data_IF_583229566642
#
_entry.id   IF_583229566642
#
_cell.length_a   1.000
_cell.length_b   1.000
_cell.length_c   1.000
_cell.angle_alpha   90.00
_cell.angle_beta   90.00
_cell.angle_gamma   90.00
#
_symmetry.space_group_name_H-M   'P 1'
#
loop_
_entity.id
_entity.type
_entity.pdbx_description
1 polymer ?
#
# COMPACT_ATOMS: atom_id res chain seq x y z
N UNK A 1 0.58 -3.23 5.93
CA UNK A 1 -0.70 -3.47 5.51
C UNK A 1 -1.37 -3.95 6.64
N UNK A 2 -0.64 -4.17 8.00
CA UNK A 2 -1.47 -4.75 9.46
C UNK A 2 -2.69 -3.66 9.93
N UNK A 3 -1.91 -2.22 9.97
CA UNK A 3 -2.53 -1.01 10.48
C UNK A 3 -3.76 -0.82 9.79
N UNK A 4 -3.85 -0.81 8.74
CA UNK A 4 -5.05 -0.71 7.86
C UNK A 4 -6.24 -2.01 8.21
N UNK A 5 -5.39 -3.27 7.99
CA UNK A 5 -6.54 -4.29 8.29
C UNK A 5 -7.32 -4.24 9.71
N UNK A 6 -6.80 -3.25 10.87
CA UNK A 6 -7.33 -3.07 12.19
C UNK A 6 -7.70 -1.83 12.33
N UNK A 7 -7.72 -0.72 11.25
CA UNK A 7 -8.12 -0.10 11.54
C UNK A 7 -7.36 1.39 12.35
N UNK A 8 -6.02 1.01 12.44
CA UNK A 8 -4.85 2.03 12.41
C UNK A 8 -4.83 2.85 11.45
N UNK A 9 -4.58 4.24 11.68
CA UNK A 9 -4.33 4.92 10.60
C UNK A 9 -2.55 5.17 10.52
N UNK A 10 -1.75 4.49 9.47
CA UNK A 10 -0.55 4.58 9.21
C UNK A 10 0.05 5.94 8.58
N UNK A 11 0.84 6.21 9.26
CA UNK A 11 1.98 7.46 9.01
C UNK A 11 3.08 6.71 8.81
N UNK A 12 3.35 7.32 8.06
CA UNK A 12 4.43 6.37 6.86
C UNK A 12 5.56 7.24 6.16
N UNK A 13 6.93 6.72 5.98
CA UNK A 13 7.72 7.61 5.15
C UNK A 13 7.51 7.60 3.62
N UNK A 14 7.64 8.43 2.90
CA UNK A 14 7.43 7.92 1.08
C UNK A 14 8.44 7.35 0.62
N UNK A 15 8.59 5.95 1.01
CA UNK A 15 9.78 5.37 0.45
C UNK A 15 9.57 3.99 0.08
N UNK A 16 9.74 2.94 -0.19
CA UNK A 16 9.44 1.59 -0.77
C UNK A 16 8.33 0.93 -1.01
N UNK A 17 7.71 0.34 -0.63
CA UNK A 17 7.11 -0.80 -0.35
C UNK A 17 5.62 0.25 0.62
N UNK A 18 5.80 1.13 1.19
CA UNK A 18 5.05 2.34 1.94
C UNK A 18 4.24 3.18 1.12
N UNK A 19 5.16 3.32 0.09
CA UNK A 19 4.71 4.55 -0.61
C UNK A 19 3.72 4.05 -1.77
N UNK A 20 4.11 2.68 -1.91
CA UNK A 20 3.13 1.72 -2.83
C UNK A 20 1.90 1.06 -2.27
N UNK A 21 1.85 1.02 -1.04
CA UNK A 21 0.96 0.93 0.27
C UNK A 21 -0.29 1.74 0.72
N UNK A 22 0.68 3.01 0.70
CA UNK A 22 -0.41 3.74 1.67
C UNK A 22 -0.38 5.06 0.93
N UNK A 23 -2.10 5.22 0.65
CA UNK A 23 -2.21 6.44 -0.39
C UNK A 23 -2.56 7.80 0.95
N UNK A 24 -2.05 8.63 0.45
CA UNK A 24 -1.79 10.24 1.36
C UNK A 24 -3.71 10.12 1.30
N UNK A 25 -4.19 11.00 2.37
CA UNK A 25 -5.44 11.23 2.48
C UNK A 25 -5.39 12.79 2.09
N UNK A 26 -6.93 12.72 1.03
CA UNK A 26 -7.44 13.98 0.65
C UNK A 26 -8.74 14.00 0.94
N UNK A 27 -8.94 15.25 2.16
CA UNK A 27 -9.93 15.15 3.16
C UNK A 27 -11.07 16.15 2.36
N UNK A 28 -10.44 16.85 0.77
CA UNK A 28 -11.64 17.29 0.18
C UNK A 28 -12.36 16.11 -0.52
N UNK A 29 -11.06 15.38 -1.31
CA UNK A 29 -12.05 13.99 -2.18
C UNK A 29 -12.57 12.58 -1.08
N UNK A 30 -12.25 13.21 0.02
CA UNK A 30 -12.32 11.98 1.12
C UNK A 30 -11.85 10.39 0.61
N UNK A 31 -10.87 10.99 -0.41
CA UNK A 31 -10.11 9.45 -0.53
C UNK A 31 -8.25 9.15 0.00
N UNK A 32 -8.06 7.98 0.02
CA UNK A 32 -7.17 8.15 1.02
C UNK A 32 -7.14 6.86 2.00
N UNK A 33 -5.91 6.42 2.30
CA UNK A 33 -5.78 5.40 3.54
C UNK A 33 -4.82 6.09 4.94
N UNK A 34 -3.86 6.80 4.86
CA UNK A 34 -3.15 7.11 5.88
C UNK A 34 -2.69 8.73 5.46
N UNK A 35 -1.36 8.81 6.05
CA UNK A 35 -0.61 10.07 5.80
C UNK A 35 1.09 9.32 5.65
N UNK A 36 1.67 9.89 4.07
CA UNK A 36 2.91 10.04 3.85
C UNK A 36 3.38 10.87 4.16
N UNK A 37 4.85 11.03 4.50
CA UNK A 37 5.95 11.90 4.38
C UNK A 37 7.21 11.92 3.64
N UNK A 38 7.75 13.05 3.51
CA UNK A 38 9.27 12.73 2.65
C UNK A 38 10.00 12.32 4.22
N UNK A 39 10.99 11.54 4.15
CA UNK A 39 11.80 10.86 5.20
C UNK A 39 13.09 11.57 5.65
N UNK A 40 12.52 13.09 6.12
CA UNK A 40 13.26 14.27 6.70
C UNK A 40 12.32 14.67 8.55
N UNK A 41 13.19 15.15 9.56
CA UNK A 41 12.87 16.04 10.60
C UNK A 41 11.59 16.17 10.15
N UNK A 42 11.73 17.21 9.35
CA UNK A 42 10.83 18.20 8.75
C UNK A 42 9.40 17.70 8.24
N UNK A 43 9.70 16.38 7.45
CA UNK A 43 8.74 15.88 6.67
C UNK A 43 7.87 15.36 7.48
N UNK A 44 8.45 14.29 8.68
CA UNK A 44 7.64 13.59 9.74
C UNK A 44 6.94 14.73 10.61
N UNK A 45 7.48 16.08 11.39
CA UNK A 45 6.74 16.70 11.63
C UNK A 45 5.15 17.32 11.44
N UNK A 46 5.42 17.60 9.78
CA UNK A 46 4.49 18.03 9.28
C UNK A 46 3.62 16.77 8.67
N UNK A 47 4.08 15.76 8.37
CA UNK A 47 2.89 14.09 8.76
C UNK A 47 2.11 14.32 9.98
N UNK A 48 2.76 14.10 11.10
CA UNK A 48 2.07 14.56 12.46
C UNK A 48 1.20 15.33 12.66
N UNK A 49 1.62 16.59 12.40
CA UNK A 49 0.24 17.44 12.26
C UNK A 49 -1.10 17.58 11.33
N UNK A 50 -0.55 16.61 10.01
CA UNK A 50 -1.76 16.36 9.27
C UNK A 50 -2.27 14.62 10.08
N UNK A 51 -1.93 13.92 10.61
CA UNK A 51 -2.07 12.87 11.68
C UNK A 51 -2.97 13.26 12.76
N UNK A 52 -2.40 14.54 13.42
CA UNK A 52 -3.76 15.23 14.48
C UNK A 52 -4.70 16.12 13.88
N UNK A 53 -4.61 16.55 12.99
CA UNK A 53 -5.69 17.36 12.18
C UNK A 53 -6.56 15.92 12.19
N UNK A 54 -6.76 15.18 11.37
CA UNK A 54 -7.33 14.36 11.40
C UNK A 54 -8.30 13.08 12.40
N UNK A 55 -6.87 13.30 13.19
CA UNK A 55 -7.96 12.64 14.92
C UNK A 55 -8.21 13.46 15.70
N UNK A 56 -8.20 14.62 15.28
CA UNK A 56 -9.24 15.68 16.31
C UNK A 56 -10.59 16.10 15.51
N UNK A 57 -10.89 15.30 14.47
CA UNK A 57 -12.33 14.87 13.62
C UNK A 57 -12.39 13.85 13.55
N UNK A 58 -13.12 13.54 14.62
CA UNK A 58 -13.38 11.86 14.32
C UNK A 58 -14.44 11.65 13.30
N UNK A 59 -15.37 12.24 12.36
CA UNK A 59 -15.75 12.12 11.11
C UNK A 59 -15.12 11.75 10.34
N UNK A 60 -13.66 12.42 9.75
CA UNK A 60 -13.10 12.33 9.27
C UNK A 60 -12.03 11.20 9.44
N UNK A 61 -11.54 11.16 10.49
CA UNK A 61 -10.79 9.54 11.45
C UNK A 61 -12.04 8.33 10.93
N UNK A 62 -12.65 8.21 10.99
CA UNK A 62 -13.64 7.05 10.64
C UNK A 62 -13.48 6.52 9.07
N UNK A 63 -13.65 7.47 8.46
CA UNK A 63 -13.52 7.49 7.02
C UNK A 63 -12.19 7.18 6.33
N UNK A 64 -11.24 7.60 7.29
CA UNK A 64 -9.57 7.18 6.83
C UNK A 64 -9.16 5.86 6.99
N UNK A 65 -9.87 5.51 8.28
CA UNK A 65 -10.07 4.30 8.68
C UNK A 65 -11.07 2.89 7.88
N UNK A 66 -11.81 3.69 7.16
CA UNK A 66 -12.98 2.86 6.48
C UNK A 66 -11.69 2.62 5.46
N UNK A 67 -11.70 3.66 4.74
CA UNK A 67 -11.09 3.30 3.17
C UNK A 67 -9.67 2.70 3.34
N UNK A 68 -9.34 2.19 4.29
CA UNK A 68 -7.81 1.67 5.05
C UNK A 68 -8.52 0.18 5.00
N UNK A 69 -10.05 -0.17 5.83
CA UNK A 69 -10.18 -1.54 6.35
C UNK A 69 -10.78 -1.84 5.38
N UNK A 70 -10.91 -1.56 3.88
CA UNK A 70 -12.02 -1.65 3.00
C UNK A 70 -10.99 -2.28 1.39
N UNK A 71 -9.49 -2.19 2.00
CA UNK A 71 -8.56 -2.75 0.71
C UNK A 71 -8.36 -3.64 1.08
N UNK A 72 -8.48 -4.49 0.08
CA UNK A 72 -7.66 -6.34 -0.31
C UNK A 72 -6.58 -6.41 -0.18
N UNK A 73 -6.10 -6.92 1.33
CA UNK A 73 -4.85 -7.16 1.37
C UNK A 73 -4.29 -8.69 1.37
N UNK A 74 -4.96 -9.09 0.64
CA UNK A 74 -5.04 -11.12 0.62
C UNK A 74 -3.92 -11.48 -0.48
N UNK A 75 -3.11 -12.25 -0.30
CA UNK A 75 -2.38 -13.12 -1.29
C UNK A 75 -2.80 -12.72 -2.67
N UNK A 76 -4.48 -13.10 -2.57
CA UNK A 76 -4.91 -13.89 -3.85
C UNK A 76 -4.45 -13.11 -5.36
N UNK A 77 -4.83 -11.51 -4.81
CA UNK A 77 -4.19 -11.06 -6.14
C UNK A 77 -2.59 -11.09 -6.63
N UNK A 78 -1.87 -11.06 -5.57
CA UNK A 78 -0.39 -11.67 -5.85
C UNK A 78 -0.16 -12.86 -6.40
N UNK A 79 -0.89 -14.18 -6.64
CA UNK A 79 -0.86 -15.07 -6.16
C UNK A 79 -0.59 -15.46 -7.78
N UNK A 80 -1.37 -14.62 -8.91
CA UNK A 80 -1.38 -15.33 -10.50
C UNK A 80 -0.23 -14.83 -11.19
N UNK A 81 0.71 -13.88 -10.13
CA UNK A 81 1.68 -13.03 -10.74
C UNK A 81 2.94 -14.26 -10.22
N UNK A 82 3.02 -14.93 -9.47
CA UNK A 82 3.77 -15.81 -9.05
C UNK A 82 3.98 -17.00 -10.06
N UNK A 83 2.67 -17.13 -9.71
CA UNK A 83 2.34 -18.82 -11.28
C UNK A 83 2.87 -18.53 -12.57
N UNK A 84 2.64 -17.41 -12.51
CA UNK A 84 3.36 -16.97 -13.89
C UNK A 84 4.56 -17.03 -14.08
N UNK A 85 5.61 -16.23 -12.87
CA UNK A 85 7.30 -16.83 -13.11
C UNK A 85 7.63 -18.34 -13.12
N UNK A 86 6.64 -18.75 -12.00
CA UNK A 86 7.18 -20.42 -11.88
C UNK A 86 7.14 -21.24 -13.06
N UNK A 87 5.87 -21.04 -13.70
CA UNK A 87 5.68 -21.81 -14.92
C UNK A 87 6.37 -21.31 -16.10
N UNK A 88 6.94 -20.28 -16.05
CA UNK A 88 7.86 -19.62 -17.12
C UNK A 88 9.03 -20.55 -16.97
N UNK A 89 9.59 -20.75 -15.36
CA UNK A 89 10.97 -21.71 -15.49
C UNK A 89 10.72 -22.81 -15.42
N UNK A 90 9.71 -23.65 -15.53
CA UNK A 90 9.39 -25.22 -15.50
C UNK A 90 8.69 -25.47 -16.82
N UNK A 91 8.81 -24.70 -18.05
CA UNK A 91 8.85 -25.08 -19.58
C UNK A 91 10.31 -25.82 -19.99
N UNK A 92 9.91 -26.72 -20.28
CA UNK A 92 11.32 -27.51 -20.78
C UNK A 92 11.79 -26.62 -22.26
N UNK A 93 12.87 -25.88 -22.04
CA UNK A 93 13.54 -25.48 -23.28
C UNK A 93 13.65 -26.33 -24.17
N UNK A 94 12.28 -26.65 -25.32
CA UNK A 94 12.23 -27.18 -26.16
C UNK A 94 14.16 -27.83 -27.02
N UNK A 95 14.48 -28.62 -27.05
CA UNK A 95 15.15 -29.29 -27.96
C UNK A 95 15.69 -28.49 -29.05
N UNK A 96 16.38 -27.79 -28.88
CA UNK A 96 17.55 -27.71 -30.22
C UNK A 96 17.45 -29.02 -30.97
N UNK A 97 16.30 -28.93 -31.86
CA UNK A 97 16.59 -30.24 -32.80
C UNK A 97 17.56 -29.76 -34.13
N UNK A 98 18.79 -30.00 -34.05
CA UNK A 98 19.77 -30.52 -34.95
C UNK A 98 19.21 -31.27 -35.91
N UNK A 99 18.80 -30.28 -36.90
CA UNK A 99 18.14 -31.01 -38.67
C UNK A 99 19.82 -30.78 -39.45
N UNK A 100 20.29 -32.60 -39.52
CA UNK A 100 21.10 -32.51 -40.47
C UNK A 100 20.61 -32.26 -42.08
#
# INVERSE_FOLDING_TARGET
MYAMRYGAIPVVGDVGGLRDTVREWDGKKRVGTGVRFVPTPEGLAGGLDRALAIWNEPAMMNEVRRNGMTEDWSWGAAVPAYEKVYRSLTKPTGETRCQN
#
